data_IF_064531034253
#
_entry.id   IF_064531034253
#
_cell.length_a   1.000
_cell.length_b   1.000
_cell.length_c   1.000
_cell.angle_alpha   90.00
_cell.angle_beta   90.00
_cell.angle_gamma   90.00
#
_symmetry.space_group_name_H-M   'P 1'
#
loop_
_entity.id
_entity.type
_entity.pdbx_description
1 polymer ?
#
# COMPACT_ATOMS: atom_id res chain seq x y z
N UNK A 1 21.22 -68.93 18.92
CA UNK A 1 21.19 -70.22 18.95
C UNK A 1 19.73 -69.87 17.72
N UNK A 2 18.80 -71.02 17.37
CA UNK A 2 17.93 -70.66 16.81
C UNK A 2 16.28 -69.72 16.51
N UNK A 3 16.20 -69.09 15.24
CA UNK A 3 15.90 -69.24 14.29
C UNK A 3 14.82 -70.55 13.58
N UNK A 4 13.81 -69.91 13.34
CA UNK A 4 12.72 -70.13 12.27
C UNK A 4 11.43 -69.22 11.55
N UNK A 5 11.10 -68.93 10.82
CA UNK A 5 10.76 -70.06 9.21
C UNK A 5 9.38 -70.19 9.93
N UNK A 6 7.79 -70.56 8.88
CA UNK A 6 8.14 -69.82 7.34
C UNK A 6 6.57 -69.91 6.80
N UNK A 7 6.08 -69.17 6.11
CA UNK A 7 4.84 -69.39 5.11
C UNK A 7 3.46 -69.72 5.72
N UNK A 8 2.54 -69.53 4.79
CA UNK A 8 2.31 -69.01 3.49
C UNK A 8 1.21 -69.71 2.37
N UNK A 9 0.49 -69.28 1.87
CA UNK A 9 -0.60 -69.94 0.69
C UNK A 9 -1.67 -68.51 0.87
N UNK A 10 -1.89 -67.93 -0.14
CA UNK A 10 -2.21 -68.00 -2.05
C UNK A 10 -3.67 -68.74 -2.05
N UNK A 11 -4.22 -68.37 -2.89
CA UNK A 11 -5.77 -69.03 -3.66
C UNK A 11 -6.34 -67.37 -4.24
N UNK A 12 -6.27 -68.84 -5.77
CA UNK A 12 -6.63 -67.92 -6.60
C UNK A 12 -7.97 -68.24 -7.83
N UNK A 13 -8.79 -67.84 -8.89
CA UNK A 13 -9.29 -68.25 -9.83
C UNK A 13 -10.82 -68.30 -9.42
N UNK A 14 -12.05 -68.29 -10.00
CA UNK A 14 -12.39 -67.40 -11.00
C UNK A 14 -14.22 -67.28 -11.44
N UNK A 15 -15.02 -66.63 -12.23
CA UNK A 15 -14.90 -66.14 -13.78
C UNK A 15 -15.76 -65.15 -13.72
N UNK A 16 -16.03 -65.09 -14.87
CA UNK A 16 -17.15 -64.08 -15.91
C UNK A 16 -18.56 -64.53 -16.13
N UNK A 17 -19.53 -64.23 -16.00
CA UNK A 17 -19.70 -62.62 -17.15
C UNK A 17 -21.12 -62.27 -16.70
N UNK A 18 -21.75 -61.07 -17.58
CA UNK A 18 -21.72 -60.36 -18.57
C UNK A 18 -22.60 -59.13 -18.75
N UNK A 19 -22.21 -57.94 -19.39
CA UNK A 19 -22.16 -57.47 -20.69
C UNK A 19 -23.72 -56.74 -20.79
N UNK A 20 -23.86 -55.32 -21.03
CA UNK A 20 -24.54 -55.12 -22.21
C UNK A 20 -24.05 -53.25 -22.10
N UNK A 21 -23.47 -52.78 -22.85
CA UNK A 21 -23.64 -51.09 -23.43
C UNK A 21 -24.30 -50.03 -22.69
N UNK A 22 -23.26 -49.42 -22.85
CA UNK A 22 -22.66 -48.37 -23.86
C UNK A 22 -21.49 -47.68 -23.83
N UNK A 23 -20.55 -47.21 -24.78
CA UNK A 23 -19.82 -45.69 -24.95
C UNK A 23 -18.27 -46.04 -24.34
N UNK A 24 -16.85 -45.56 -25.03
CA UNK A 24 -15.79 -45.52 -24.83
C UNK A 24 -15.51 -43.93 -24.10
N UNK A 25 -14.77 -43.86 -23.23
CA UNK A 25 -13.94 -42.82 -22.74
C UNK A 25 -12.53 -43.15 -22.44
N UNK A 26 -11.75 -42.54 -23.36
CA UNK A 26 -10.00 -43.49 -23.28
C UNK A 26 -9.41 -42.55 -21.79
N UNK A 27 -8.52 -43.46 -21.21
CA UNK A 27 -7.75 -43.29 -20.32
C UNK A 27 -6.53 -42.21 -20.76
N UNK A 28 -6.58 -40.77 -20.82
CA UNK A 28 -5.73 -39.42 -21.30
C UNK A 28 -5.53 -39.06 -19.95
N UNK A 29 -4.05 -39.31 -20.05
CA UNK A 29 -3.23 -38.50 -18.95
C UNK A 29 -3.11 -36.95 -19.07
N UNK A 30 -5.06 -36.17 -18.78
CA UNK A 30 -4.68 -34.55 -19.15
C UNK A 30 -4.11 -33.77 -18.20
N UNK A 31 -2.66 -33.29 -18.35
CA UNK A 31 -2.00 -32.24 -17.43
C UNK A 31 -3.25 -31.13 -17.25
N UNK A 32 -3.10 -31.22 -15.47
CA UNK A 32 -4.01 -30.10 -14.92
C UNK A 32 -3.91 -28.87 -15.18
N UNK A 33 -3.77 -28.07 -16.60
CA UNK A 33 -3.53 -26.83 -16.63
C UNK A 33 -4.12 -26.20 -16.05
N UNK A 34 -3.30 -25.30 -15.21
CA UNK A 34 -3.73 -24.21 -14.21
C UNK A 34 -4.48 -23.41 -14.72
N UNK A 35 -5.65 -22.89 -14.51
CA UNK A 35 -6.67 -22.30 -14.65
C UNK A 35 -6.80 -21.28 -14.06
N UNK A 36 -6.09 -19.92 -14.06
CA UNK A 36 -6.39 -18.52 -14.50
C UNK A 36 -7.55 -18.07 -14.01
N UNK A 37 -7.61 -18.41 -12.39
CA UNK A 37 -8.41 -16.82 -11.61
C UNK A 37 -7.40 -15.93 -11.18
N UNK A 38 -8.17 -15.00 -11.73
CA UNK A 38 -7.83 -13.37 -11.70
C UNK A 38 -6.90 -12.91 -10.64
N UNK A 39 -5.77 -12.71 -10.30
CA UNK A 39 -5.25 -12.13 -9.03
C UNK A 39 -5.24 -10.40 -9.76
N UNK A 40 -6.37 -10.14 -9.48
CA UNK A 40 -7.04 -8.28 -9.72
C UNK A 40 -6.08 -7.38 -9.58
N UNK A 41 -5.92 -6.27 -10.08
CA UNK A 41 -5.48 -5.32 -9.72
C UNK A 41 -6.10 -4.69 -8.63
N UNK A 42 -5.59 -4.45 -7.17
CA UNK A 42 -6.12 -3.44 -6.73
C UNK A 42 -5.90 -2.08 -6.33
N UNK A 43 -6.19 -0.93 -6.66
CA UNK A 43 -6.23 0.24 -6.42
C UNK A 43 -6.53 0.82 -5.05
N UNK A 44 -6.12 2.02 -4.54
CA UNK A 44 -7.09 2.31 -3.01
C UNK A 44 -8.40 2.76 -3.56
N UNK A 45 -8.92 2.83 -4.85
CA UNK A 45 -10.21 3.13 -5.26
C UNK A 45 -10.81 1.71 -5.34
N UNK A 46 -10.21 0.51 -5.75
CA UNK A 46 -10.98 -0.59 -5.52
C UNK A 46 -10.70 -1.46 -4.22
N UNK A 47 -10.30 -0.84 -3.10
CA UNK A 47 -10.65 -1.08 -1.61
C UNK A 47 -11.55 -0.23 -1.04
N UNK A 48 -12.14 0.62 -1.91
CA UNK A 48 -12.83 1.53 -1.28
C UNK A 48 -12.27 2.72 -0.66
N UNK A 49 -11.04 3.06 -0.79
CA UNK A 49 -10.29 4.02 0.10
C UNK A 49 -10.47 5.25 -0.91
N UNK A 50 -10.61 6.57 -0.37
CA UNK A 50 -9.86 7.44 -0.78
C UNK A 50 -8.95 8.05 -1.15
N UNK A 51 -8.15 8.13 -2.25
CA UNK A 51 -6.12 7.99 -1.94
C UNK A 51 -5.95 9.03 -1.16
N UNK A 52 -6.21 10.84 -0.79
CA UNK A 52 -5.26 10.94 0.22
C UNK A 52 -5.40 10.42 1.87
N UNK A 53 -6.72 9.63 1.70
CA UNK A 53 -6.92 8.98 3.39
C UNK A 53 -5.79 8.02 3.28
N UNK A 54 -5.57 7.07 1.92
CA UNK A 54 -4.94 5.78 2.22
C UNK A 54 -3.44 6.39 2.35
N UNK A 55 -2.48 7.86 1.75
CA UNK A 55 -1.49 8.32 1.91
C UNK A 55 -1.50 8.46 3.21
N UNK A 56 -2.23 8.76 4.35
CA UNK A 56 -2.37 9.05 5.58
C UNK A 56 -1.72 8.24 6.10
N UNK A 57 -2.70 7.09 5.62
CA UNK A 57 -2.40 5.05 6.94
C UNK A 57 -1.08 5.32 6.06
N UNK A 58 -0.54 5.36 5.35
CA UNK A 58 0.85 4.53 4.79
C UNK A 58 1.92 5.81 5.30
N UNK A 59 1.69 6.95 5.49
CA UNK A 59 2.44 8.01 6.49
C UNK A 59 2.91 7.56 7.79
N UNK A 60 1.22 7.87 8.69
CA UNK A 60 1.18 7.25 9.94
C UNK A 60 1.89 5.58 10.04
N UNK A 61 1.72 5.05 9.49
CA UNK A 61 2.03 3.75 9.77
C UNK A 61 3.43 3.60 9.30
N UNK A 62 4.00 4.20 8.32
CA UNK A 62 5.65 4.42 8.15
C UNK A 62 6.75 5.16 9.38
N UNK A 63 5.58 6.81 10.03
CA UNK A 63 6.13 7.23 10.80
C UNK A 63 6.27 6.61 12.36
N UNK A 64 5.41 5.51 12.97
CA UNK A 64 5.41 5.25 14.08
C UNK A 64 6.36 4.61 15.11
N UNK A 65 7.33 4.59 14.53
CA UNK A 65 8.73 4.24 15.32
C UNK A 65 9.42 4.95 15.55
N UNK A 66 9.32 6.18 15.07
CA UNK A 66 9.86 7.44 15.74
C UNK A 66 9.56 8.12 16.87
N UNK A 67 8.28 7.27 17.18
CA UNK A 67 7.46 7.68 18.87
C UNK A 67 7.51 6.04 19.32
N UNK A 68 7.13 5.25 19.14
CA UNK A 68 7.65 3.76 19.42
C UNK A 68 8.35 2.55 19.24
N UNK A 69 9.71 2.93 19.15
CA UNK A 69 10.82 2.20 18.84
C UNK A 69 10.71 0.97 18.91
N UNK A 70 9.77 0.59 19.94
CA UNK A 70 9.64 -0.97 20.58
C UNK A 70 8.61 -1.69 19.50
N UNK A 71 7.70 -0.83 18.69
CA UNK A 71 6.36 -1.59 17.80
C UNK A 71 6.84 -2.23 16.18
N UNK A 72 6.28 -3.30 16.77
CA UNK A 72 6.27 -4.35 14.95
C UNK A 72 4.95 -4.70 14.53
N UNK A 73 4.75 -4.81 13.48
CA UNK A 73 3.66 -5.28 12.13
C UNK A 73 2.89 -4.38 12.33
N UNK A 74 3.33 -2.92 12.75
CA UNK A 74 2.28 -1.49 12.44
C UNK A 74 2.23 -1.74 10.44
N UNK A 75 1.24 -1.40 10.29
CA UNK A 75 1.23 -1.47 8.61
C UNK A 75 -0.64 -0.53 8.11
N UNK A 76 -0.50 -0.10 7.21
CA UNK A 76 -1.65 0.68 6.64
C UNK A 76 -2.80 -0.10 6.89
N UNK A 77 -2.79 -1.28 6.85
CA UNK A 77 -4.35 -1.84 6.88
C UNK A 77 -4.45 -1.82 8.26
N UNK A 78 -3.79 -1.84 8.99
CA UNK A 78 -4.40 -1.71 10.44
C UNK A 78 -4.89 -0.21 10.83
N UNK A 79 -4.75 0.60 10.13
CA UNK A 79 -5.15 2.05 10.30
C UNK A 79 -6.65 2.39 9.33
N UNK A 80 -6.37 1.66 8.27
CA UNK A 80 -8.05 1.38 7.26
C UNK A 80 -8.96 0.83 7.86
N UNK A 81 -8.03 -0.57 8.47
CA UNK A 81 -9.18 -1.24 9.47
C UNK A 81 -10.29 -0.72 10.19
N UNK A 82 -9.47 0.37 10.97
CA UNK A 82 -10.28 1.42 11.89
C UNK A 82 -10.59 2.45 11.49
N UNK A 83 -10.25 2.88 10.80
CA UNK A 83 -10.94 3.95 9.85
C UNK A 83 -12.14 3.71 9.20
N UNK A 84 -11.74 2.55 8.67
CA UNK A 84 -13.44 1.87 8.08
C UNK A 84 -14.72 2.05 8.57
N UNK A 85 -14.24 1.47 10.17
CA UNK A 85 -15.21 1.32 11.36
C UNK A 85 -15.90 2.85 11.83
N UNK A 86 -15.15 3.84 11.69
CA UNK A 86 -15.38 4.75 12.33
C UNK A 86 -15.75 6.24 11.57
N UNK A 87 -15.13 5.64 10.03
CA UNK A 87 -15.88 6.93 9.33
C UNK A 87 -15.60 6.86 8.10
N UNK A 88 -15.84 5.03 7.85
CA UNK A 88 -15.81 4.98 6.23
C UNK A 88 -15.11 5.50 5.69
N UNK A 89 -13.32 5.38 6.08
CA UNK A 89 -12.68 6.24 5.56
C UNK A 89 -12.77 7.51 5.37
N UNK A 90 -14.10 8.91 6.21
CA UNK A 90 -14.34 9.89 5.61
C UNK A 90 -15.38 9.98 4.72
N UNK A 91 -15.77 9.05 4.12
CA UNK A 91 -16.91 8.95 2.99
C UNK A 91 -17.62 9.91 3.05
N UNK A 92 -17.88 10.94 2.16
CA UNK A 92 -18.51 11.96 1.52
C UNK A 92 -18.10 13.41 2.34
N UNK A 93 -16.64 13.10 2.72
CA UNK A 93 -16.12 14.56 3.13
C UNK A 93 -14.69 14.75 2.00
N UNK A 94 -14.77 16.19 2.11
CA UNK A 94 -13.65 16.82 1.65
C UNK A 94 -12.43 16.75 2.21
N UNK A 95 -10.97 16.22 1.79
CA UNK A 95 -9.83 15.83 2.08
C UNK A 95 -8.79 16.48 1.57
N UNK A 96 -8.39 18.19 2.02
CA UNK A 96 -7.16 18.49 1.72
C UNK A 96 -6.11 17.79 1.45
N UNK A 97 -5.21 18.56 0.34
CA UNK A 97 -3.86 18.19 0.03
C UNK A 97 -3.32 17.78 1.57
N UNK A 98 -2.97 18.85 2.71
CA UNK A 98 -2.79 19.24 3.59
C UNK A 98 -2.99 18.19 4.60
N UNK A 99 -4.16 17.55 4.24
CA UNK A 99 -4.60 16.15 5.09
C UNK A 99 -5.98 16.89 5.87
N UNK A 100 -6.32 17.71 5.53
CA UNK A 100 -7.67 18.18 6.55
C UNK A 100 -8.96 17.60 6.09
N UNK A 101 -9.73 17.62 6.90
CA UNK A 101 -11.51 17.00 6.29
C UNK A 101 -12.53 18.19 6.64
N UNK A 102 -12.90 18.03 5.54
CA UNK A 102 -14.33 19.32 5.42
C UNK A 102 -15.26 18.49 5.05
N UNK A 103 -16.66 18.94 5.34
CA UNK A 103 -16.87 19.38 6.89
C UNK A 103 -16.41 18.42 7.73
N UNK A 104 -15.68 18.85 9.35
CA UNK A 104 -15.44 17.85 10.35
C UNK A 104 -15.94 16.79 10.59
N UNK A 105 -15.42 16.04 11.29
CA UNK A 105 -16.04 14.28 11.41
C UNK A 105 -16.57 14.45 12.74
N UNK A 106 -17.73 14.72 13.65
CA UNK A 106 -18.18 14.66 14.69
C UNK A 106 -19.14 13.59 15.00
N UNK A 107 -19.00 13.03 16.89
CA UNK A 107 -19.52 11.79 16.69
C UNK A 107 -21.22 12.14 17.30
N UNK A 108 -21.84 11.24 18.08
CA UNK A 108 -23.07 11.50 18.50
C UNK A 108 -22.74 12.08 20.21
N UNK A 109 -23.55 13.12 20.45
CA UNK A 109 -23.28 13.62 21.98
C UNK A 109 -22.71 12.32 23.11
N UNK A 110 -21.90 12.39 23.74
CA UNK A 110 -22.20 11.48 24.84
C UNK A 110 -22.42 11.77 25.92
N UNK A 111 -23.54 12.20 25.89
CA UNK A 111 -24.64 12.25 26.92
C UNK A 111 -25.53 11.05 27.79
N UNK A 112 -25.14 9.97 27.33
CA UNK A 112 -25.64 8.84 28.12
C UNK A 112 -27.60 8.54 27.35
N UNK A 113 -28.14 9.43 26.54
CA UNK A 113 -29.25 9.28 25.47
C UNK A 113 -29.33 7.53 25.00
N UNK A 114 -28.09 7.03 24.77
CA UNK A 114 -28.26 5.85 23.74
C UNK A 114 -27.58 5.90 22.49
N UNK A 115 -27.72 7.59 22.06
CA UNK A 115 -27.17 7.79 20.97
C UNK A 115 -25.58 7.29 20.37
N UNK A 116 -25.37 6.78 19.65
CA UNK A 116 -24.22 5.91 19.51
C UNK A 116 -23.50 4.92 19.87
N UNK A 117 -24.97 3.85 20.98
CA UNK A 117 -24.64 3.14 21.69
C UNK A 117 -24.33 3.73 23.14
N UNK A 118 -24.30 4.77 23.38
CA UNK A 118 -23.96 5.66 24.86
C UNK A 118 -24.89 5.70 25.38
N UNK A 119 -24.62 4.69 26.90
CA UNK A 119 -25.49 4.45 27.99
C UNK A 119 -24.86 5.47 29.35
N UNK A 120 -23.65 5.96 29.24
CA UNK A 120 -23.27 6.51 30.42
C UNK A 120 -22.85 7.95 29.75
N UNK A 121 -23.06 9.67 30.54
CA UNK A 121 -22.08 10.68 30.78
C UNK A 121 -21.22 10.84 30.28
N UNK A 122 -20.56 10.98 29.36
CA UNK A 122 -18.81 11.51 29.23
C UNK A 122 -18.61 13.30 29.06
N UNK A 123 -18.49 13.90 30.54
CA UNK A 123 -18.15 15.13 30.71
C UNK A 123 -16.91 15.88 29.42
N UNK A 124 -17.36 16.80 28.70
CA UNK A 124 -16.40 17.89 27.71
C UNK A 124 -14.66 17.43 27.94
N UNK A 125 -13.25 17.18 27.78
CA UNK A 125 -12.37 17.63 28.18
C UNK A 125 -11.67 18.69 27.44
N UNK A 126 -11.83 19.35 26.24
CA UNK A 126 -11.22 19.89 25.49
C UNK A 126 -12.01 21.89 25.87
N UNK A 127 -13.13 21.74 26.41
CA UNK A 127 -13.68 23.00 26.00
C UNK A 127 -14.40 23.32 24.58
N UNK A 128 -14.77 22.16 23.73
CA UNK A 128 -15.41 22.39 22.35
C UNK A 128 -14.45 22.58 21.58
N UNK A 129 -13.43 22.48 21.90
CA UNK A 129 -11.69 23.11 21.07
C UNK A 129 -12.20 22.28 19.39
N UNK A 130 -12.72 20.61 19.26
CA UNK A 130 -12.38 20.02 18.18
C UNK A 130 -13.45 19.91 18.04
N UNK A 131 -14.70 20.21 18.50
CA UNK A 131 -16.74 19.54 18.05
C UNK A 131 -17.59 20.48 18.37
N UNK A 132 -16.97 21.79 19.15
CA UNK A 132 -17.94 22.58 19.50
C UNK A 132 -19.27 22.80 20.38
N UNK A 133 -18.57 21.20 21.73
CA UNK A 133 -19.99 20.65 22.35
C UNK A 133 -18.91 21.03 23.75
N UNK A 134 -18.85 22.08 24.47
CA UNK A 134 -18.58 22.53 25.74
C UNK A 134 -19.04 21.93 26.82
N UNK A 135 -19.97 20.89 27.24
CA UNK A 135 -21.29 20.15 28.31
C UNK A 135 -20.46 17.95 27.89
N UNK A 136 -20.33 17.81 26.56
CA UNK A 136 -20.43 16.47 26.41
C UNK A 136 -19.73 15.90 25.68
N UNK A 137 -18.37 14.84 25.81
CA UNK A 137 -17.70 14.90 24.78
C UNK A 137 -18.01 13.93 23.71
N UNK A 138 -17.31 14.01 22.57
CA UNK A 138 -17.53 13.45 21.12
C UNK A 138 -16.79 12.68 21.28
N UNK A 139 -16.98 11.94 19.83
CA UNK A 139 -15.71 11.52 19.19
C UNK A 139 -15.18 12.11 18.07
N UNK A 140 -13.93 12.49 17.65
CA UNK A 140 -13.69 13.73 16.19
C UNK A 140 -12.83 12.87 15.49
N UNK A 141 -12.65 13.28 14.12
CA UNK A 141 -11.76 13.07 13.24
C UNK A 141 -12.57 11.62 12.22
N UNK A 142 -11.51 11.05 11.61
CA UNK A 142 -11.68 10.31 10.94
C UNK A 142 -10.88 8.69 11.54
N UNK A 143 -10.64 8.74 12.76
CA UNK A 143 -10.35 7.89 13.76
C UNK A 143 -11.17 7.58 14.50
N UNK A 144 -12.22 9.10 15.26
CA UNK A 144 -13.48 8.72 16.28
C UNK A 144 -12.82 8.41 17.21
N UNK A 145 -11.54 9.40 17.72
CA UNK A 145 -10.69 9.80 18.95
C UNK A 145 -12.15 10.49 20.30
N UNK A 146 -11.90 10.03 21.10
CA UNK A 146 -11.65 11.12 22.48
C UNK A 146 -10.94 11.99 22.45
N UNK A 147 -11.34 13.30 23.04
CA UNK A 147 -10.68 14.67 22.87
C UNK A 147 -9.46 14.32 24.34
N UNK A 148 -9.39 13.52 25.39
CA UNK A 148 -8.30 13.21 25.80
C UNK A 148 -7.70 12.35 25.65
N UNK A 149 -8.44 11.54 24.66
CA UNK A 149 -6.80 10.47 23.52
C UNK A 149 -6.53 10.98 22.98
N UNK A 150 -7.07 11.55 22.25
CA UNK A 150 -6.54 12.23 21.18
C UNK A 150 -5.15 13.14 21.32
N UNK A 151 -5.73 14.04 22.90
CA UNK A 151 -4.57 14.62 23.68
C UNK A 151 -3.45 14.10 24.34
N UNK A 152 -3.30 13.08 24.76
CA UNK A 152 -2.14 12.13 24.73
C UNK A 152 -1.43 11.30 23.73
N UNK A 153 -2.05 11.17 22.53
CA UNK A 153 -1.20 10.45 21.48
C UNK A 153 -1.16 11.16 20.44
N UNK A 154 -1.41 12.44 19.95
CA UNK A 154 -1.46 13.14 18.42
C UNK A 154 -0.27 13.27 18.71
N UNK A 155 0.13 13.57 17.31
CA UNK A 155 1.37 13.92 17.00
C UNK A 155 1.26 14.77 15.61
N UNK A 156 2.10 15.62 15.15
CA UNK A 156 2.57 16.45 13.79
C UNK A 156 2.53 15.31 12.62
N UNK A 157 1.63 14.97 12.12
CA UNK A 157 2.25 13.95 10.69
C UNK A 157 1.97 14.15 9.37
N UNK A 158 1.95 15.39 9.18
CA UNK A 158 1.91 15.99 7.82
C UNK A 158 3.52 16.89 7.92
N UNK A 159 3.99 17.71 8.95
CA UNK A 159 5.20 18.48 9.39
C UNK A 159 4.88 19.90 9.23
N UNK A 160 3.41 20.30 9.55
CA UNK A 160 3.10 21.60 8.86
C UNK A 160 3.14 22.09 10.65
N UNK A 161 3.19 21.50 11.54
CA UNK A 161 3.20 22.27 12.68
C UNK A 161 1.71 22.65 13.47
N UNK A 162 0.98 21.95 12.81
CA UNK A 162 -0.35 21.53 14.03
C UNK A 162 -0.31 20.09 13.94
N UNK A 163 -1.42 20.40 15.33
CA UNK A 163 -1.63 18.20 15.59
C UNK A 163 -3.51 18.72 15.46
N UNK A 164 -4.33 18.11 14.69
CA UNK A 164 -6.01 17.80 14.56
C UNK A 164 -6.14 16.79 14.77
N UNK A 165 -7.13 16.24 15.50
CA UNK A 165 -7.75 15.33 14.96
C UNK A 165 -8.51 15.10 13.38
N UNK A 166 -8.75 15.94 12.92
CA UNK A 166 -9.44 16.13 11.97
C UNK A 166 -8.64 16.32 10.24
N UNK A 167 -6.94 16.21 10.86
CA UNK A 167 -6.03 16.28 9.82
C UNK A 167 -5.95 14.09 9.87
N UNK A 168 -5.93 13.91 8.61
CA UNK A 168 -5.88 12.48 8.45
C UNK A 168 -4.35 11.69 8.81
N UNK A 169 -3.50 12.73 8.47
CA UNK A 169 -2.06 12.47 8.64
C UNK A 169 -1.90 12.24 10.28
N UNK A 170 -1.83 13.27 10.99
CA UNK A 170 -2.00 13.54 12.11
C UNK A 170 -3.27 12.43 13.03
N UNK A 171 -4.36 11.85 12.86
CA UNK A 171 -4.70 11.15 12.99
C UNK A 171 -4.78 10.08 13.01
N UNK A 172 -4.22 9.39 11.76
CA UNK A 172 -3.56 8.48 11.41
C UNK A 172 -2.08 8.01 12.19
N UNK A 173 -1.35 8.75 12.73
CA UNK A 173 -0.38 8.60 13.25
C UNK A 173 -0.62 8.38 14.89
N UNK A 174 -1.56 9.21 15.37
CA UNK A 174 -2.20 9.08 16.77
C UNK A 174 -2.76 7.65 16.68
N UNK A 175 -3.20 7.30 15.42
CA UNK A 175 -3.87 5.97 16.03
C UNK A 175 -2.60 4.81 16.02
N UNK A 176 -1.76 4.96 15.27
CA UNK A 176 -0.73 4.41 15.23
C UNK A 176 0.14 4.27 16.11
N UNK A 177 -0.03 4.74 16.61
CA UNK A 177 1.00 5.44 18.19
C UNK A 177 0.61 4.94 19.41
N UNK A 178 -0.79 5.34 19.37
CA UNK A 178 -2.17 4.46 20.49
C UNK A 178 -2.01 2.79 20.39
N UNK A 179 -2.41 2.19 19.17
CA UNK A 179 -1.97 0.96 18.90
C UNK A 179 -0.41 0.38 19.51
N UNK A 180 0.37 1.10 19.11
CA UNK A 180 1.51 0.79 19.40
C UNK A 180 1.81 0.41 20.93
N UNK A 181 1.21 1.11 21.62
CA UNK A 181 1.23 1.60 23.19
C UNK A 181 2.74 1.46 23.37
N UNK A 182 3.20 0.40 24.43
CA UNK A 182 4.61 0.57 24.70
C UNK A 182 5.58 -0.49 23.72
N UNK A 183 5.28 -0.43 22.83
CA UNK A 183 5.94 -1.74 21.83
C UNK A 183 5.47 -2.71 21.69
N UNK A 184 4.01 -2.64 21.31
CA UNK A 184 3.37 -4.18 21.12
C UNK A 184 4.06 -4.56 19.66
N UNK A 185 3.87 -6.17 19.59
CA UNK A 185 4.05 -6.83 17.98
C UNK A 185 2.53 -6.86 17.53
N UNK A 186 2.22 -6.08 16.42
CA UNK A 186 0.49 -6.06 15.84
C UNK A 186 0.74 -6.74 15.02
N UNK A 187 1.79 -7.79 14.10
CA UNK A 187 1.84 -8.71 13.55
C UNK A 187 1.70 -9.86 14.23
N UNK A 188 1.49 -9.78 15.01
CA UNK A 188 0.93 -11.38 16.01
C UNK A 188 -0.58 -10.84 16.43
N UNK A 189 -1.61 -11.49 16.01
CA UNK A 189 -2.86 -11.59 15.83
C UNK A 189 -3.64 -11.53 17.07
N UNK A 190 -3.08 -11.85 18.45
CA UNK A 190 -3.90 -11.50 19.71
C UNK A 190 -3.22 -10.51 20.26
N UNK A 191 -1.99 -10.03 20.16
CA UNK A 191 -1.76 -8.73 20.38
C UNK A 191 -2.42 -7.41 19.72
N UNK A 192 -2.31 -7.69 18.26
CA UNK A 192 -3.38 -6.78 17.71
C UNK A 192 -4.80 -6.99 17.96
N UNK A 193 -5.91 -8.07 17.96
CA UNK A 193 -7.11 -8.24 18.79
C UNK A 193 -6.81 -7.28 20.31
N UNK A 194 -6.22 -7.12 21.31
CA UNK A 194 -5.49 -7.01 22.47
C UNK A 194 -5.89 -5.24 22.25
N UNK A 195 -4.59 -4.88 21.52
CA UNK A 195 -4.78 -3.60 20.85
C UNK A 195 -6.01 -2.79 20.86
N UNK A 196 -6.58 -3.30 19.21
CA UNK A 196 -7.78 -3.41 19.15
C UNK A 196 -8.60 -2.67 20.30
N UNK A 197 -8.70 -3.66 20.81
CA UNK A 197 -10.12 -4.02 22.16
C UNK A 197 -9.44 -2.74 23.12
N UNK A 198 -8.26 -2.39 23.26
CA UNK A 198 -8.23 -1.19 24.01
C UNK A 198 -8.41 0.19 23.20
N UNK A 199 -8.52 0.29 21.75
CA UNK A 199 -9.20 1.40 21.01
C UNK A 199 -10.94 1.41 21.46
N UNK A 200 -11.47 0.29 21.54
CA UNK A 200 -12.66 0.51 22.24
C UNK A 200 -12.82 -1.19 22.55
N UNK A 201 -13.72 -1.07 23.79
CA UNK A 201 -14.06 -2.00 24.88
C UNK A 201 -15.09 -3.46 24.01
N UNK A 202 -15.23 -3.44 22.87
CA UNK A 202 -16.11 -4.15 21.91
C UNK A 202 -15.68 -5.09 21.36
N UNK A 203 -16.00 -6.44 21.82
CA UNK A 203 -15.62 -7.53 21.04
C UNK A 203 -16.22 -7.64 19.37
N UNK A 204 -17.12 -7.42 18.96
CA UNK A 204 -17.59 -7.06 17.82
C UNK A 204 -16.62 -6.25 17.11
N UNK A 205 -16.68 -4.88 18.11
CA UNK A 205 -15.83 -4.03 17.08
C UNK A 205 -14.34 -4.98 17.08
N UNK A 206 -14.00 -5.18 17.53
CA UNK A 206 -12.80 -5.80 17.10
C UNK A 206 -12.79 -7.00 15.85
N UNK A 207 -14.09 -7.66 15.88
CA UNK A 207 -13.96 -8.49 14.83
C UNK A 207 -14.20 -7.69 13.85
N UNK A 208 -15.20 -6.77 13.10
CA UNK A 208 -14.92 -5.93 12.47
C UNK A 208 -13.98 -5.34 11.45
N UNK A 209 -13.34 -4.74 12.63
CA UNK A 209 -11.70 -4.18 12.66
C UNK A 209 -11.48 -5.36 12.00
N UNK A 210 -10.94 -6.01 12.12
CA UNK A 210 -10.20 -7.86 12.01
C UNK A 210 -10.56 -8.13 10.70
N UNK A 211 -11.82 -8.00 10.63
CA UNK A 211 -12.61 -8.45 9.45
C UNK A 211 -12.13 -7.29 8.35
N UNK A 212 -12.04 -6.27 8.31
CA UNK A 212 -11.65 -4.77 7.59
C UNK A 212 -10.37 -4.90 6.78
N UNK A 213 -9.44 -5.28 7.98
CA UNK A 213 -7.31 -5.65 8.05
C UNK A 213 -7.37 -6.99 7.13
N UNK A 214 -7.95 -8.25 7.56
CA UNK A 214 -8.07 -9.03 7.15
C UNK A 214 -8.70 -9.42 5.35
N UNK A 215 -9.68 -8.41 4.74
CA UNK A 215 -10.04 -8.28 3.56
C UNK A 215 -8.74 -6.77 2.89
N UNK A 216 -8.17 -6.03 3.53
CA UNK A 216 -6.90 -5.23 3.15
C UNK A 216 -5.46 -5.99 2.92
N UNK A 217 -5.29 -7.09 3.96
CA UNK A 217 -4.31 -7.85 3.98
C UNK A 217 -4.47 -8.72 2.63
N UNK A 218 -5.47 -9.16 2.42
CA UNK A 218 -5.91 -10.31 0.60
C UNK A 218 -5.94 -9.51 -0.11
N UNK A 219 -6.21 -7.88 -0.46
CA UNK A 219 -6.24 -7.31 -1.56
C UNK A 219 -4.48 -7.03 -2.06
N UNK A 220 -4.12 -7.98 -1.36
CA UNK A 220 -2.24 -8.09 -1.61
C UNK A 220 -1.54 -7.28 -0.86
N UNK A 221 -0.72 -7.51 0.04
CA UNK A 221 0.68 -6.55 0.16
C UNK A 221 0.53 -5.52 -0.24
N UNK A 222 1.09 -4.44 0.07
CA UNK A 222 1.72 -3.35 -0.51
C UNK A 222 3.34 -4.38 0.18
N UNK A 223 4.44 -4.85 -0.83
CA UNK A 223 5.16 -5.53 -0.13
C UNK A 223 6.15 -4.27 0.92
N UNK A 224 6.14 -5.52 2.26
CA UNK A 224 7.38 -4.52 2.98
C UNK A 224 8.68 -3.55 2.37
N UNK A 225 8.30 -2.60 2.31
CA UNK A 225 8.63 -1.80 2.09
C UNK A 225 10.47 -1.76 2.77
N UNK A 226 11.96 -2.60 1.88
CA UNK A 226 12.53 -3.03 2.25
C UNK A 226 13.22 -2.03 2.81
N UNK A 227 14.29 -2.36 4.23
CA UNK A 227 14.61 -1.75 5.03
C UNK A 227 16.27 -1.01 4.21
N UNK A 228 16.45 0.08 4.68
CA UNK A 228 17.32 0.94 3.98
C UNK A 228 16.99 1.89 2.80
N UNK A 229 18.40 1.66 2.30
CA UNK A 229 18.64 2.39 0.76
C UNK A 229 16.97 2.39 -0.03
N UNK A 230 16.71 0.55 -0.41
CA UNK A 230 15.91 0.45 -1.18
C UNK A 230 14.50 1.07 -0.83
N UNK A 231 14.16 1.26 0.57
CA UNK A 231 13.20 1.54 1.07
C UNK A 231 13.05 3.12 0.90
N UNK A 232 14.10 4.03 0.91
CA UNK A 232 14.07 5.53 0.71
C UNK A 232 13.51 5.73 -0.68
N UNK A 233 14.39 5.06 -1.74
CA UNK A 233 13.98 5.15 -3.00
C UNK A 233 12.80 5.08 -3.20
N UNK A 234 11.79 3.72 -2.79
CA UNK A 234 10.33 3.33 -3.52
C UNK A 234 9.50 4.11 -2.33
N UNK A 235 9.81 5.12 -0.98
CA UNK A 235 9.03 5.85 -0.73
C UNK A 235 9.09 7.14 -0.98
N UNK A 236 10.41 7.52 -1.77
CA UNK A 236 10.35 8.98 -2.05
C UNK A 236 9.49 8.57 -3.89
N UNK A 237 9.75 7.74 -4.35
CA UNK A 237 8.88 7.67 -5.20
C UNK A 237 7.43 7.36 -5.24
N UNK A 238 6.71 6.97 -4.00
CA UNK A 238 5.38 6.82 -3.93
C UNK A 238 4.30 8.40 -2.85
N UNK A 239 5.60 8.72 -2.81
CA UNK A 239 5.07 10.35 -1.84
C UNK A 239 5.21 11.45 -3.00
N UNK A 240 5.65 10.98 -4.67
CA UNK A 240 5.27 11.95 -5.29
C UNK A 240 4.11 11.30 -6.52
N UNK A 241 3.12 10.28 -5.95
CA UNK A 241 2.19 9.93 -6.74
C UNK A 241 1.11 11.06 -6.65
N UNK A 242 0.51 10.79 -7.83
CA UNK A 242 -0.65 12.71 -8.18
C UNK A 242 -0.15 13.73 -8.65
N UNK A 243 1.51 13.82 -8.98
CA UNK A 243 1.96 14.31 -9.11
C UNK A 243 1.85 14.78 -10.88
N UNK A 244 1.97 15.64 -11.27
CA UNK A 244 1.59 15.80 -12.82
C UNK A 244 2.76 15.60 -13.67
N UNK A 245 2.87 14.56 -14.97
CA UNK A 245 3.87 14.24 -15.87
C UNK A 245 3.98 15.80 -16.57
N UNK A 246 5.86 16.72 -16.30
CA UNK A 246 6.07 17.34 -16.84
C UNK A 246 7.44 16.99 -17.90
N UNK A 247 7.27 17.48 -19.34
CA UNK A 247 8.24 16.51 -20.09
C UNK A 247 9.40 17.78 -19.79
N UNK A 248 10.76 16.92 -19.38
CA UNK A 248 11.59 17.20 -19.09
C UNK A 248 11.74 18.13 -17.76
N UNK A 249 10.64 18.12 -16.74
CA UNK A 249 10.76 18.40 -15.45
C UNK A 249 11.11 17.27 -14.52
N UNK A 250 11.55 17.96 -13.32
CA UNK A 250 12.03 17.10 -12.67
C UNK A 250 13.35 16.69 -12.23
N UNK A 251 13.63 16.41 -10.92
CA UNK A 251 15.09 15.48 -10.72
C UNK A 251 15.63 15.14 -9.23
N UNK A 252 16.88 15.34 -9.03
CA UNK A 252 17.08 14.99 -7.47
C UNK A 252 16.76 15.95 -6.59
N UNK A 253 16.16 16.82 -6.63
CA UNK A 253 15.69 18.12 -5.84
C UNK A 253 14.37 18.49 -5.44
N UNK A 254 13.22 18.04 -6.36
CA UNK A 254 12.03 17.84 -6.54
C UNK A 254 11.55 17.77 -8.00
N UNK A 255 10.24 18.35 -8.30
CA UNK A 255 9.56 18.43 -9.14
C UNK A 255 9.73 19.38 -9.88
N UNK A 256 10.26 20.06 -10.91
CA UNK A 256 10.42 21.36 -12.07
C UNK A 256 8.96 21.27 -13.21
N UNK A 257 9.30 22.59 -13.18
CA UNK A 257 9.12 23.05 -14.83
C UNK A 257 9.51 21.99 -15.80
N UNK A 258 9.02 21.78 -16.75
CA UNK A 258 9.69 20.90 -17.93
C UNK A 258 10.24 22.12 -18.99
N UNK A 259 10.04 21.28 -20.49
CA UNK A 259 10.83 21.89 -21.70
C UNK A 259 9.85 21.84 -22.52
N UNK A 260 9.25 22.66 -23.66
CA UNK A 260 8.93 22.73 -25.31
C UNK A 260 9.92 21.74 -25.41
N UNK A 261 9.33 20.69 -26.46
CA UNK A 261 7.86 20.30 -26.72
C UNK A 261 8.59 18.41 -26.83
N UNK A 262 7.48 18.08 -26.13
CA UNK A 262 7.05 16.28 -26.39
C UNK A 262 7.09 16.09 -27.67
N UNK A 263 7.63 14.52 -28.04
CA UNK A 263 7.35 14.47 -29.60
C UNK A 263 5.93 14.17 -30.03
N UNK A 264 5.04 14.45 -29.43
CA UNK A 264 3.72 14.69 -29.77
C UNK A 264 2.92 16.24 -28.99
N UNK A 265 4.15 17.10 -29.63
CA UNK A 265 4.04 18.80 -29.16
C UNK A 265 3.01 18.96 -27.85
N UNK A 266 3.20 18.35 -26.91
CA UNK A 266 3.10 18.37 -25.26
C UNK A 266 4.04 19.48 -24.75
N UNK A 267 3.58 20.85 -24.62
CA UNK A 267 4.41 21.42 -23.40
C UNK A 267 4.97 21.17 -21.67
N UNK A 268 5.91 21.03 -21.73
CA UNK A 268 6.54 21.05 -20.59
C UNK A 268 6.89 22.21 -19.43
N UNK A 269 6.64 23.06 -20.23
CA UNK A 269 7.25 24.59 -19.37
C UNK A 269 6.47 25.28 -18.84
N UNK A 270 4.90 24.87 -19.20
CA UNK A 270 4.07 25.57 -18.12
C UNK A 270 3.13 24.43 -16.88
N UNK A 271 4.23 23.30 -16.89
CA UNK A 271 3.70 22.43 -16.03
C UNK A 271 4.75 21.68 -14.85
N UNK A 272 4.74 22.27 -13.64
CA UNK A 272 5.42 21.78 -12.79
C UNK A 272 5.26 20.28 -12.13
N UNK A 273 6.21 19.13 -12.34
CA UNK A 273 6.24 17.81 -12.35
C UNK A 273 7.40 17.27 -12.55
N UNK A 274 6.97 15.92 -12.98
CA UNK A 274 7.89 14.98 -13.51
C UNK A 274 7.93 14.47 -14.67
N UNK A 275 9.15 14.48 -15.40
CA UNK A 275 9.16 12.83 -16.21
C UNK A 275 9.39 11.85 -15.41
N UNK A 276 9.29 10.40 -16.72
CA UNK A 276 9.94 9.12 -16.15
C UNK A 276 11.55 9.06 -15.60
N UNK A 277 12.09 9.73 -15.90
CA UNK A 277 14.16 9.81 -15.49
C UNK A 277 14.12 10.74 -14.22
N UNK A 278 13.00 11.69 -14.49
CA UNK A 278 13.20 13.06 -13.40
C UNK A 278 12.71 12.42 -12.05
N UNK A 279 11.43 11.60 -12.10
CA UNK A 279 11.13 10.70 -10.83
C UNK A 279 12.16 9.97 -10.58
N UNK A 280 12.74 8.89 -11.51
CA UNK A 280 13.87 7.99 -10.74
C UNK A 280 14.84 8.67 -9.92
N UNK A 281 15.58 9.96 -10.85
CA UNK A 281 16.40 10.79 -9.92
C UNK A 281 15.92 11.43 -9.10
N UNK A 282 15.09 11.92 -8.77
CA UNK A 282 14.56 12.31 -7.12
C UNK A 282 14.42 11.07 -6.50
N UNK A 283 14.22 9.89 -6.72
CA UNK A 283 13.57 8.88 -5.91
C UNK A 283 15.31 8.19 -5.17
N UNK A 284 16.04 8.24 -6.05
CA UNK A 284 17.28 7.72 -6.35
C UNK A 284 18.36 8.59 -5.31
N UNK A 285 18.32 9.84 -5.63
CA UNK A 285 18.72 10.93 -4.76
C UNK A 285 18.49 10.93 -3.33
N UNK A 286 17.17 10.51 -3.14
CA UNK A 286 17.13 10.13 -0.94
C UNK A 286 17.93 8.85 -0.62
N UNK A 287 18.23 7.96 -1.71
CA UNK A 287 19.38 6.96 -1.51
C UNK A 287 20.70 7.72 -1.56
N UNK A 288 21.28 8.62 -1.65
CA UNK A 288 22.42 9.16 -2.25
C UNK A 288 22.97 8.75 -3.39
N UNK A 289 22.18 8.77 -4.48
CA UNK A 289 22.33 7.66 -5.61
C UNK A 289 22.12 8.85 -6.90
N UNK A 290 23.01 9.14 -7.40
CA UNK A 290 22.73 10.70 -8.34
C UNK A 290 22.75 9.55 -9.77
N UNK A 291 21.36 9.47 -10.40
CA UNK A 291 20.68 8.94 -11.98
C UNK A 291 21.54 10.02 -13.24
N UNK A 292 22.12 9.57 -13.99
CA UNK A 292 22.01 10.25 -15.19
C UNK A 292 20.46 10.75 -15.64
N UNK A 293 20.57 11.68 -16.93
CA UNK A 293 19.32 12.46 -17.12
C UNK A 293 18.28 11.82 -17.35
N UNK A 294 18.65 10.68 -19.05
CA UNK A 294 17.82 10.18 -19.59
C UNK A 294 17.50 8.92 -19.26
N UNK A 295 16.41 7.96 -19.44
CA UNK A 295 16.26 7.00 -19.20
C UNK A 295 16.89 5.65 -19.98
N UNK A 296 17.52 6.10 -21.25
CA UNK A 296 18.84 5.31 -21.49
C UNK A 296 19.78 5.26 -20.68
N UNK A 297 20.32 6.38 -20.61
CA UNK A 297 21.53 6.26 -19.53
C UNK A 297 21.56 5.38 -18.27
N UNK A 298 20.48 5.53 -17.56
CA UNK A 298 20.07 5.00 -16.45
C UNK A 298 20.31 3.69 -16.54
N UNK A 299 20.11 3.11 -17.65
CA UNK A 299 20.19 1.95 -17.67
C UNK A 299 21.54 1.20 -17.66
N UNK A 300 22.73 1.94 -17.94
CA UNK A 300 23.53 1.56 -17.61
C UNK A 300 24.40 2.22 -15.81
N UNK A 301 23.62 3.07 -15.41
CA UNK A 301 23.97 3.10 -14.20
C UNK A 301 24.28 1.85 -12.54
N UNK A 302 24.16 0.84 -13.27
CA UNK A 302 24.08 -0.07 -12.42
C UNK A 302 24.15 -1.44 -12.96
N UNK A 303 23.90 -2.49 -12.44
CA UNK A 303 23.79 -3.83 -12.60
C UNK A 303 22.82 -4.00 -13.37
N UNK A 304 23.08 -4.50 -14.76
CA UNK A 304 21.64 -4.74 -16.06
C UNK A 304 21.41 -5.84 -15.89
N UNK A 305 20.21 -5.48 -15.96
CA UNK A 305 19.48 -7.22 -15.79
C UNK A 305 18.67 -6.97 -17.17
N UNK A 306 18.91 -8.02 -18.41
CA UNK A 306 18.78 -7.98 -19.61
C UNK A 306 17.36 -8.33 -19.92
N UNK A 307 16.63 -8.08 -20.62
CA UNK A 307 14.85 -8.64 -20.97
C UNK A 307 14.71 -9.75 -21.36
N UNK A 308 15.92 -10.78 -21.80
CA UNK A 308 15.68 -11.93 -21.36
C UNK A 308 15.39 -12.89 -20.55
N UNK A 309 15.94 -11.87 -19.21
CA UNK A 309 15.62 -12.65 -17.75
C UNK A 309 14.00 -12.19 -17.72
N UNK A 310 13.38 -11.70 -18.07
CA UNK A 310 12.04 -11.49 -17.49
C UNK A 310 11.50 -10.35 -16.38
N UNK A 311 10.63 -10.23 -16.02
CA UNK A 311 10.10 -9.82 -14.77
C UNK A 311 9.98 -10.13 -13.63
N UNK A 312 10.53 -11.64 -13.18
CA UNK A 312 10.99 -12.36 -12.64
C UNK A 312 12.59 -12.37 -11.79
N UNK A 313 13.34 -11.95 -12.85
CA UNK A 313 14.82 -11.52 -12.27
C UNK A 313 14.70 -10.51 -11.44
N UNK A 314 13.31 -9.26 -11.48
CA UNK A 314 13.63 -7.83 -11.23
C UNK A 314 12.94 -8.28 -9.72
N UNK A 315 13.39 -7.44 -8.47
CA UNK A 315 13.37 -7.53 -7.23
C UNK A 315 13.29 -5.95 -7.12
N UNK A 316 12.16 -5.30 -5.88
CA UNK A 316 11.69 -4.03 -5.07
C UNK A 316 12.77 -2.93 -5.52
N UNK A 317 12.91 -1.92 -5.88
CA UNK A 317 13.78 -1.35 -6.33
C UNK A 317 14.50 -1.10 -8.02
N UNK A 318 14.38 -1.99 -8.59
CA UNK A 318 15.08 -2.41 -9.80
C UNK A 318 14.27 -1.19 -10.66
N UNK A 319 15.44 -0.36 -11.37
CA UNK A 319 14.87 0.55 -12.28
C UNK A 319 14.25 -0.35 -13.65
N UNK A 320 13.48 -0.40 -14.15
CA UNK A 320 12.81 -1.06 -15.40
C UNK A 320 12.49 -0.37 -16.09
N UNK A 321 12.99 -0.61 -17.66
CA UNK A 321 13.08 -0.13 -19.05
C UNK A 321 12.30 -0.24 -19.98
N UNK A 322 11.72 0.51 -20.97
CA UNK A 322 10.74 -0.22 -22.12
C UNK A 322 11.49 0.81 -23.70
N UNK A 323 11.93 0.06 -24.00
CA UNK A 323 13.14 0.44 -25.32
C UNK A 323 12.50 -0.20 -26.98
N UNK A 324 12.22 0.45 -28.01
CA UNK A 324 12.02 0.10 -29.20
C UNK A 324 13.05 -1.55 -29.60
N UNK A 325 14.27 -1.35 -29.36
CA UNK A 325 14.85 -2.46 -28.92
C UNK A 325 15.03 -3.19 -27.86
N UNK A 326 14.71 -4.54 -27.36
CA UNK A 326 15.05 -4.83 -26.05
C UNK A 326 16.43 -5.44 -25.53
N UNK A 327 17.57 -5.03 -27.09
CA UNK A 327 18.52 -5.25 -26.84
C UNK A 327 19.88 -4.49 -27.38
N UNK A 328 18.94 -2.76 -26.91
CA UNK A 328 19.30 -1.35 -27.17
C UNK A 328 19.47 -0.30 -26.98
N UNK A 329 20.14 0.09 -25.55
CA UNK A 329 19.65 1.12 -24.46
C UNK A 329 19.52 2.45 -25.01
N UNK A 330 20.55 3.09 -26.29
CA UNK A 330 20.09 4.45 -27.06
C UNK A 330 18.26 4.06 -27.58
N UNK A 331 17.84 3.10 -27.30
CA UNK A 331 16.37 2.66 -28.20
C UNK A 331 15.33 2.67 -27.08
N UNK A 332 15.74 2.93 -25.32
CA UNK A 332 15.29 3.13 -24.14
C UNK A 332 14.33 4.53 -24.00
N UNK A 333 12.84 4.93 -24.23
CA UNK A 333 12.17 5.67 -24.06
C UNK A 333 11.25 6.29 -22.67
N UNK A 334 11.33 4.65 -22.13
CA UNK A 334 10.71 4.68 -20.54
C UNK A 334 11.51 4.21 -19.62
N UNK A 335 11.11 4.82 -18.53
CA UNK A 335 11.83 4.04 -16.97
C UNK A 335 10.73 3.78 -16.02
N UNK A 336 10.67 3.03 -15.20
CA UNK A 336 9.70 2.90 -13.79
C UNK A 336 10.85 2.03 -12.75
N UNK A 337 10.65 2.54 -11.57
CA UNK A 337 10.94 2.22 -10.39
C UNK A 337 10.32 0.54 -10.02
N UNK A 338 10.77 -0.71 -10.22
CA UNK A 338 9.48 -1.77 -9.79
C UNK A 338 9.52 -1.67 -8.48
N UNK A 339 8.38 -2.18 -8.04
CA UNK A 339 7.82 -2.36 -6.42
C UNK A 339 8.04 -3.71 -5.92
N UNK A 340 7.74 -4.67 -6.80
CA UNK A 340 7.59 -6.25 -6.69
C UNK A 340 5.84 -6.38 -7.26
N UNK A 341 5.52 -7.80 -7.44
CA UNK A 341 4.48 -8.25 -7.45
C UNK A 341 3.88 -7.86 -8.79
N UNK A 342 5.37 -7.53 -10.26
CA UNK A 342 4.84 -7.08 -11.16
C UNK A 342 4.07 -5.53 -11.32
N UNK A 343 4.46 -4.84 -10.49
CA UNK A 343 3.88 -3.61 -10.51
C UNK A 343 5.29 -2.36 -10.49
N UNK A 344 4.86 -1.39 -11.02
CA UNK A 344 5.98 -0.40 -11.16
C UNK A 344 5.38 1.47 -10.87
N UNK A 345 6.27 2.28 -9.93
CA UNK A 345 5.94 3.34 -10.01
C UNK A 345 6.79 4.47 -10.89
N UNK A 346 5.82 5.41 -11.44
CA UNK A 346 6.36 5.69 -12.63
C UNK A 346 5.65 7.21 -13.16
N UNK A 347 6.07 7.75 -13.71
CA UNK A 347 5.82 9.07 -14.89
C UNK A 347 5.58 8.78 -16.10
N UNK A 348 4.36 8.36 -16.58
CA UNK A 348 4.62 7.82 -18.12
C UNK A 348 4.26 8.23 -19.23
N UNK A 349 3.55 9.71 -19.22
CA UNK A 349 3.74 10.53 -20.69
C UNK A 349 2.72 11.53 -20.29
N UNK A 350 3.00 11.98 -20.92
CA UNK A 350 2.33 14.11 -21.09
C UNK A 350 0.74 13.78 -20.82
N UNK A 351 0.12 14.78 -19.99
CA UNK A 351 -1.46 14.52 -19.88
C UNK A 351 -1.68 13.43 -18.88
N UNK A 352 -0.99 13.12 -18.36
CA UNK A 352 -1.11 12.10 -16.86
C UNK A 352 -0.28 12.81 -15.91
N UNK A 353 -0.34 11.87 -14.69
CA UNK A 353 0.18 11.84 -13.44
C UNK A 353 1.01 10.52 -13.07
N UNK A 354 2.22 10.69 -12.28
CA UNK A 354 2.89 9.84 -11.64
C UNK A 354 1.82 9.03 -10.56
N UNK A 355 2.05 7.62 -10.94
CA UNK A 355 1.14 6.58 -10.67
C UNK A 355 1.98 5.15 -10.60
N UNK A 356 1.37 4.16 -10.08
CA UNK A 356 1.39 2.83 -10.04
C UNK A 356 0.44 2.29 -11.44
N UNK A 357 1.49 1.55 -12.14
CA UNK A 357 1.24 0.65 -13.28
C UNK A 357 1.48 -0.80 -13.30
N UNK A 358 1.05 -1.57 -13.78
CA UNK A 358 1.53 -3.08 -14.05
C UNK A 358 2.83 -2.90 -14.92
N UNK A 359 3.73 -3.73 -14.87
CA UNK A 359 5.10 -3.53 -15.75
C UNK A 359 4.53 -4.29 -16.85
N UNK A 360 3.52 -4.79 -17.43
CA UNK A 360 2.91 -5.08 -18.64
C UNK A 360 1.75 -4.02 -19.16
N UNK A 361 1.41 -2.88 -18.67
CA UNK A 361 0.58 -1.64 -19.14
C UNK A 361 1.60 -0.71 -20.19
N UNK A 362 3.23 -0.86 -20.96
CA UNK A 362 3.47 -0.78 -21.16
C UNK A 362 4.24 -1.99 -22.61
N UNK A 363 4.20 -2.08 -23.93
CA UNK A 363 5.00 -2.61 -24.88
C UNK A 363 6.35 -2.61 -24.41
N UNK A 364 7.17 -3.22 -25.47
CA UNK A 364 8.43 -3.52 -25.55
C UNK A 364 9.52 -3.40 -24.49
N UNK A 365 9.09 -4.20 -23.60
CA UNK A 365 9.85 -4.11 -21.98
C UNK A 365 11.70 -4.49 -22.75
N UNK A 366 12.44 -3.32 -22.12
CA UNK A 366 14.02 -3.58 -22.78
C UNK A 366 14.91 -4.19 -21.32
N UNK A 367 14.55 -4.33 -20.32
CA UNK A 367 14.75 -5.46 -19.01
C UNK A 367 14.88 -4.38 -18.18
N UNK A 368 15.80 -4.51 -17.13
CA UNK A 368 15.77 -3.46 -16.08
C UNK A 368 17.71 -3.56 -15.46
N UNK A 369 17.52 -2.39 -14.37
CA UNK A 369 18.76 -2.17 -13.86
C UNK A 369 18.97 -2.13 -12.21
N UNK A 370 19.53 -2.70 -11.79
CA UNK A 370 20.23 -2.94 -10.12
C UNK A 370 20.99 -2.51 -9.69
N UNK A 371 21.02 -1.46 -8.36
CA UNK A 371 21.70 -0.25 -8.51
C UNK A 371 22.24 -0.57 -6.50
N UNK A 372 21.43 -1.91 -5.73
CA UNK A 372 21.69 -1.90 -5.05
C UNK A 372 21.13 -3.17 -4.68
#
# INVERSE_FOLDING_TARGET
>A
MKRWKKLGCLGVLLAAAAVCCTGPVLLAAATAKNRNGGGGTVSAAAAGIPERMLAGYLTGAAQVTRYVSGCKGMRWQILAGIARVESDHASGHLVGAGGDIQPVIVGPRLDGSGAGGNTTAIRDTDGGAWDNDSEYERAVGPFQFLPETFRAYGKDGNGDGAVSPHNVDDAALAAAVYLCGNGRDLGDRDQLRAAIHTYNLSWAYVDDVMSGIDRYDALGRVPALPSGNIGAVIQAALAQQGQPYSWGGGGPSGPTTGICCSPRGQDGSTVSGFDCSGLTQYAYAKAGINLPRTAAEQASAGRRIPASAGFGALVPGDLIFYGYSPTSDSTIHHVGIYLGDGKMINAPKPGTQVRIDPVTAMPDYAGGARLL
#
